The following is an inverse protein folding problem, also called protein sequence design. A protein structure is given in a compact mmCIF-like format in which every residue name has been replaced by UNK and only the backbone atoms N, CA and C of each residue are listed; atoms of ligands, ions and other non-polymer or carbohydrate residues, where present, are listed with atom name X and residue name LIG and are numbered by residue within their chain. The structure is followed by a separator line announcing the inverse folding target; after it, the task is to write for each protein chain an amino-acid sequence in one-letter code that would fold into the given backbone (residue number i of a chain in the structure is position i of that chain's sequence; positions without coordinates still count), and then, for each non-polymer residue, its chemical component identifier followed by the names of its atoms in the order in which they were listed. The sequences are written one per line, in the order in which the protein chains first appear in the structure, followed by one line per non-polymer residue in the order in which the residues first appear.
data_IF_953094432471
#
_entry.id   IF_953094432471
#
_cell.length_a   1.000
_cell.length_b   1.000
_cell.length_c   1.000
_cell.angle_alpha   90.00
_cell.angle_beta   90.00
_cell.angle_gamma   90.00
#
_symmetry.space_group_name_H-M   'P 1'
#
loop_
_entity.id
_entity.type
_entity.pdbx_description
1 polymer ?
#
# COMPACT_ATOMS: atom_id res chain seq x y z
N UNK A 1 -11.16 -1.65 -0.95
CA UNK A 1 -11.82 -0.78 -1.21
C UNK A 1 -12.86 -1.49 -1.66
N UNK A 2 -12.97 -2.68 -2.29
CA UNK A 2 -14.42 -3.53 -3.36
C UNK A 2 -15.26 -3.83 -2.40
N UNK A 3 -15.33 -4.07 -1.26
CA UNK A 3 -16.42 -4.23 -0.31
C UNK A 3 -16.83 -2.60 -0.10
N UNK A 4 -16.81 -1.39 -0.42
CA UNK A 4 -17.41 -0.38 0.04
C UNK A 4 -18.14 -0.07 -1.73
N UNK A 5 -17.33 0.04 -2.26
CA UNK A 5 -17.82 0.24 -3.97
C UNK A 5 -19.03 -0.86 -4.41
N UNK A 6 -19.48 -1.99 -3.61
CA UNK A 6 -19.82 -3.02 -3.30
C UNK A 6 -21.40 -2.34 -2.46
N UNK A 7 -21.31 -1.78 -1.54
CA UNK A 7 -22.14 -1.09 -0.62
C UNK A 7 -22.94 -0.07 -1.58
N UNK A 8 -22.22 0.53 -2.06
CA UNK A 8 -22.61 2.00 -3.11
C UNK A 8 -23.40 1.06 -3.97
N UNK A 9 -22.82 0.39 -4.90
CA UNK A 9 -23.45 -0.18 -5.89
C UNK A 9 -24.74 -0.88 -5.72
N UNK A 10 -25.34 -1.60 -4.16
CA UNK A 10 -26.31 -1.61 -3.63
C UNK A 10 -26.30 -3.36 -4.58
N UNK A 11 -24.64 -4.12 -4.43
CA UNK A 11 -24.39 -5.61 -4.45
C UNK A 11 -24.00 -5.93 -3.56
N UNK A 12 -24.58 -5.76 -2.52
CA UNK A 12 -24.99 -6.45 -0.85
C UNK A 12 -26.25 -7.12 -0.30
N UNK A 13 -25.53 -7.81 0.41
CA UNK A 13 -26.67 -8.10 1.35
C UNK A 13 -27.86 -7.04 1.74
N UNK A 14 -29.21 -7.12 2.30
CA UNK A 14 -29.35 -6.26 2.59
C UNK A 14 -29.29 -6.00 4.21
N UNK A 15 -28.52 -7.39 5.12
CA UNK A 15 -28.04 -6.59 6.28
C UNK A 15 -26.52 -5.46 6.07
N UNK A 16 -26.11 -5.02 4.96
CA UNK A 16 -24.85 -4.64 4.55
C UNK A 16 -25.37 -3.18 3.81
N UNK A 17 -26.47 -2.97 3.13
CA UNK A 17 -27.27 -1.85 2.57
C UNK A 17 -27.27 -1.05 3.64
N UNK A 18 -26.52 0.53 2.92
CA UNK A 18 -26.71 1.84 3.31
C UNK A 18 -25.85 1.87 4.43
N UNK A 19 -24.93 0.93 4.47
CA UNK A 19 -23.79 0.94 5.74
C UNK A 19 -23.14 1.53 4.93
N UNK A 20 -22.13 2.70 5.90
CA UNK A 20 -21.06 3.16 5.81
C UNK A 20 -19.60 2.58 6.54
N UNK A 21 -18.90 2.23 5.46
CA UNK A 21 -17.31 1.83 5.88
C UNK A 21 -16.43 2.94 5.84
N UNK A 22 -15.89 2.91 6.93
CA UNK A 22 -14.89 3.90 7.21
C UNK A 22 -13.73 3.41 7.92
N UNK A 23 -12.74 3.99 7.59
CA UNK A 23 -11.00 3.68 7.74
C UNK A 23 -10.46 4.52 8.51
N UNK A 24 -10.34 3.55 10.09
CA UNK A 24 -9.63 4.50 11.32
C UNK A 24 -8.23 4.91 10.25
N UNK A 25 -7.54 6.31 10.61
CA UNK A 25 -6.18 6.58 10.15
C UNK A 25 -5.72 6.18 11.42
N UNK A 26 -4.46 5.67 12.30
CA UNK A 26 -3.89 6.01 13.01
C UNK A 26 -2.57 6.75 12.92
N UNK A 27 -2.20 7.42 11.75
CA UNK A 27 -1.36 8.00 12.06
C UNK A 27 -1.91 9.79 12.33
N UNK A 28 -2.73 9.83 11.43
CA UNK A 28 -4.07 10.93 11.77
C UNK A 28 -4.24 10.97 13.49
N UNK A 29 -4.16 10.22 14.00
CA UNK A 29 -4.69 9.88 15.52
C UNK A 29 -3.37 10.23 16.42
N UNK A 30 -2.55 9.78 16.09
CA UNK A 30 -1.26 10.17 16.70
C UNK A 30 -0.45 11.65 16.53
N UNK A 31 -1.25 11.66 15.35
CA UNK A 31 -0.79 13.16 14.78
C UNK A 31 -0.75 14.56 15.39
N UNK A 32 -0.02 14.79 16.04
CA UNK A 32 -0.08 16.07 17.21
C UNK A 32 -0.26 16.00 18.42
N UNK A 33 -1.06 15.07 18.76
CA UNK A 33 -0.63 14.18 20.11
C UNK A 33 0.66 14.24 20.92
N UNK A 34 1.22 15.40 21.70
CA UNK A 34 1.75 15.40 22.32
C UNK A 34 1.97 14.47 23.32
N UNK A 35 1.25 13.76 24.27
CA UNK A 35 0.80 12.91 25.21
C UNK A 35 -0.03 11.63 24.96
N UNK A 36 0.50 10.19 25.61
CA UNK A 36 -0.50 8.94 24.63
C UNK A 36 -2.04 9.54 25.75
N UNK A 37 -2.06 10.04 26.65
CA UNK A 37 -3.83 10.39 26.68
C UNK A 37 -4.68 11.01 25.94
N UNK A 38 -4.15 11.82 25.11
CA UNK A 38 -4.64 12.35 23.87
C UNK A 38 -5.00 11.71 22.68
N UNK A 39 -4.37 10.78 22.30
CA UNK A 39 -4.39 9.40 21.56
C UNK A 39 -5.54 8.30 21.94
N UNK A 40 -5.78 8.18 23.56
CA UNK A 40 -6.44 7.43 23.70
C UNK A 40 -7.70 8.24 23.67
N UNK A 41 -7.90 9.45 24.07
CA UNK A 41 -9.18 10.47 23.76
C UNK A 41 -10.12 10.57 22.67
N UNK A 42 -8.90 10.66 21.61
CA UNK A 42 -9.47 10.64 20.32
C UNK A 42 -9.80 9.68 20.21
N UNK A 43 -9.31 8.28 20.41
CA UNK A 43 -10.09 6.80 19.72
C UNK A 43 -11.10 6.46 20.58
N UNK A 44 -11.19 7.66 21.87
CA UNK A 44 -12.43 7.03 22.54
C UNK A 44 -13.43 8.02 22.01
N UNK A 45 -13.39 9.03 21.31
CA UNK A 45 -14.39 9.54 20.66
C UNK A 45 -14.82 8.87 19.47
N UNK A 46 -13.93 8.67 18.88
CA UNK A 46 -14.06 7.74 17.45
C UNK A 46 -14.96 6.41 17.69
N UNK A 47 -14.42 5.91 18.73
CA UNK A 47 -15.24 4.64 19.23
C UNK A 47 -16.61 4.96 19.38
N UNK A 48 -17.16 6.45 20.24
CA UNK A 48 -17.96 6.75 21.02
C UNK A 48 -19.35 7.02 20.10
N UNK A 49 -18.54 7.97 18.29
CA UNK A 49 -19.16 7.73 17.37
C UNK A 49 -19.39 6.87 16.45
N UNK A 50 -18.86 5.74 16.12
CA UNK A 50 -18.87 4.73 15.66
C UNK A 50 -20.44 3.83 16.29
N UNK A 51 -19.97 3.62 17.66
CA UNK A 51 -21.39 3.16 18.63
C UNK A 51 -22.76 3.95 18.31
N UNK A 52 -22.52 5.03 18.49
CA UNK A 52 -23.82 6.48 18.68
C UNK A 52 -24.68 6.10 17.40
N UNK A 53 -23.38 5.49 16.19
CA UNK A 53 -24.41 5.19 15.00
C UNK A 53 -25.07 4.27 14.64
N UNK A 54 -25.66 3.30 15.77
CA UNK A 54 -26.57 2.40 15.88
C UNK A 54 -25.62 1.35 14.54
N UNK A 55 -24.63 1.05 14.74
CA UNK A 55 -24.33 -0.01 13.72
C UNK A 55 -24.38 0.07 12.47
N UNK A 56 -24.90 1.14 12.16
CA UNK A 56 -24.60 1.51 10.59
C UNK A 56 -23.01 1.96 10.06
N UNK A 57 -22.30 2.07 10.95
CA UNK A 57 -20.93 2.29 11.15
C UNK A 57 -20.46 0.74 10.61
N UNK A 58 -19.65 0.61 10.00
CA UNK A 58 -18.58 -0.28 9.80
C UNK A 58 -16.64 0.34 9.89
N UNK A 59 -16.54 0.36 10.78
CA UNK A 59 -14.68 0.63 11.39
C UNK A 59 -13.66 -0.18 10.72
N UNK A 60 -13.11 0.32 9.61
CA UNK A 60 -12.03 -0.59 9.05
C UNK A 60 -10.59 -0.17 9.16
N UNK A 61 -9.98 -0.95 10.46
CA UNK A 61 -9.16 -0.66 11.56
C UNK A 61 -7.79 -1.34 10.15
N UNK A 62 -7.12 -0.75 9.71
CA UNK A 62 -5.33 -1.57 9.03
C UNK A 62 -4.39 -1.83 9.76
N UNK A 63 -3.95 -2.50 10.02
CA UNK A 63 -2.61 -3.61 11.13
C UNK A 63 -3.45 -3.16 12.10
N UNK A 64 -4.35 -4.11 12.79
CA UNK A 64 -5.38 -3.94 13.73
C UNK A 64 -4.57 -4.15 15.26
N UNK A 65 -3.35 -5.23 14.77
CA UNK A 65 -2.30 -5.39 16.03
C UNK A 65 -1.77 -4.37 16.40
N UNK A 66 -1.78 -3.34 15.76
CA UNK A 66 -0.55 -2.17 16.45
C UNK A 66 -1.50 -1.65 17.36
N UNK A 67 -2.71 -1.83 17.30
CA UNK A 67 -3.84 -0.85 18.58
C UNK A 67 -4.09 -2.48 19.53
N UNK A 68 -4.04 -3.44 19.50
CA UNK A 68 -4.21 -4.74 20.09
C UNK A 68 -2.79 -5.33 20.92
N UNK A 69 -2.11 -5.15 20.21
CA UNK A 69 -0.56 -5.79 20.66
C UNK A 69 0.29 -4.82 21.24
N UNK A 70 0.08 -3.42 21.71
CA UNK A 70 0.54 -2.64 22.47
C UNK A 70 1.35 -2.86 23.69
N UNK A 71 1.00 -3.83 24.48
CA UNK A 71 1.24 -4.10 25.88
C UNK A 71 2.43 -4.91 25.80
N UNK A 72 3.41 -5.42 25.04
CA UNK A 72 4.19 -6.26 24.76
C UNK A 72 5.87 -5.69 24.85
N UNK A 73 5.71 -4.46 24.40
CA UNK A 73 6.69 -3.46 24.37
C UNK A 73 6.60 -2.36 25.00
N UNK A 74 7.89 -1.68 25.71
CA UNK A 74 7.47 -0.47 26.69
C UNK A 74 7.43 0.53 25.89
N UNK A 75 6.61 1.16 25.36
CA UNK A 75 6.42 2.02 24.74
C UNK A 75 4.97 2.25 23.45
N UNK A 76 4.07 1.33 23.38
CA UNK A 76 3.18 1.13 22.79
C UNK A 76 1.47 1.25 23.88
N UNK A 77 0.69 1.87 22.99
CA UNK A 77 -0.25 2.56 23.50
C UNK A 77 -1.44 0.84 23.89
N UNK A 78 -2.26 0.52 24.14
CA UNK A 78 -2.97 -0.52 24.86
C UNK A 78 -4.21 -0.30 24.74
N UNK A 79 -4.78 0.28 23.52
CA UNK A 79 -6.16 0.73 23.53
C UNK A 79 -6.92 -1.11 23.47
N UNK A 80 -6.75 -2.08 23.71
CA UNK A 80 -7.05 -3.32 23.44
C UNK A 80 -8.59 -2.96 24.70
N UNK A 81 -7.84 -2.36 25.91
CA UNK A 81 -8.88 -1.78 26.67
C UNK A 81 -10.58 -1.40 26.27
N UNK A 82 -10.16 -0.50 25.39
CA UNK A 82 -11.69 0.28 24.73
C UNK A 82 -12.17 -0.22 24.11
N UNK A 83 -11.21 -1.38 22.94
CA UNK A 83 -12.35 -2.21 22.19
C UNK A 83 -12.96 -3.51 23.06
N UNK A 84 -12.74 -4.17 23.52
CA UNK A 84 -12.60 -5.25 24.52
C UNK A 84 -14.39 -5.21 24.68
N UNK A 85 -14.93 -4.38 25.58
CA UNK A 85 -15.84 -4.03 26.18
C UNK A 85 -17.06 -4.02 24.98
N UNK A 86 -17.27 -3.22 23.71
CA UNK A 86 -17.68 -2.76 22.71
C UNK A 86 -17.50 -3.89 22.29
N UNK A 87 -16.91 -4.38 21.35
CA UNK A 87 -17.09 -6.19 20.73
C UNK A 87 -17.24 -7.15 21.46
N UNK A 88 -17.23 -7.50 22.52
CA UNK A 88 -18.26 -8.15 23.93
C UNK A 88 -19.34 -7.88 23.69
N UNK A 89 -20.07 -6.50 23.86
CA UNK A 89 -21.19 -6.36 23.39
C UNK A 89 -21.99 -6.36 22.16
N UNK A 90 -21.32 -6.22 21.19
CA UNK A 90 -21.61 -6.49 19.64
C UNK A 90 -22.31 -4.95 18.97
N UNK A 91 -21.73 -3.77 20.25
CA UNK A 91 -21.88 -2.71 19.67
C UNK A 91 -21.10 -2.10 18.47
N UNK A 92 -19.68 -2.47 18.24
CA UNK A 92 -18.80 -2.21 17.09
C UNK A 92 -19.04 -3.27 16.25
N UNK A 93 -19.04 -2.56 14.89
CA UNK A 93 -18.43 -3.84 13.79
C UNK A 93 -17.11 -3.08 13.28
N UNK A 94 -16.04 -4.32 13.20
CA UNK A 94 -15.07 -3.87 12.71
C UNK A 94 -14.66 -4.85 11.95
N UNK A 95 -13.90 -4.31 10.96
CA UNK A 95 -12.98 -5.28 9.63
C UNK A 95 -11.59 -4.86 10.28
N UNK A 96 -10.82 -5.62 10.93
CA UNK A 96 -9.18 -5.74 11.28
C UNK A 96 -8.38 -6.37 10.41
N UNK A 97 -7.35 -5.72 9.77
CA UNK A 97 -6.42 -6.32 8.43
C UNK A 97 -5.02 -6.55 9.33
N UNK A 98 -4.83 -7.47 9.07
CA UNK A 98 -3.00 -8.08 10.26
C UNK A 98 -2.50 -9.16 9.10
N UNK A 99 -1.15 -9.40 9.33
CA UNK A 99 -0.95 -10.39 9.09
C UNK A 99 -0.47 -11.53 9.64
N UNK A 100 -0.56 -12.85 9.58
CA UNK A 100 -0.38 -13.91 9.95
C UNK A 100 0.14 -14.18 11.58
N UNK A 101 1.61 -13.62 11.03
CA UNK A 101 2.61 -14.13 12.57
C UNK A 101 2.06 -12.97 13.20
N UNK A 102 2.06 -11.79 13.35
CA UNK A 102 1.09 -10.46 14.15
C UNK A 102 -0.02 -11.37 14.93
N UNK A 103 -0.99 -11.57 14.05
CA UNK A 103 -2.23 -12.69 14.26
C UNK A 103 -1.79 -13.36 15.73
N UNK A 104 -0.97 -14.38 15.09
CA UNK A 104 -0.68 -15.23 16.03
C UNK A 104 0.26 -14.93 17.66
N UNK A 105 0.89 -13.82 17.17
CA UNK A 105 1.63 -12.99 18.22
C UNK A 105 0.66 -12.54 19.23
N UNK A 106 -0.32 -11.41 18.90
CA UNK A 106 -0.82 -10.35 19.64
C UNK A 106 -2.45 -10.78 19.81
N UNK A 107 -3.30 -11.66 19.05
CA UNK A 107 -4.27 -11.42 18.92
C UNK A 107 -4.97 -12.51 19.28
N UNK A 108 -4.04 -13.91 18.99
CA UNK A 108 -4.48 -15.18 18.95
C UNK A 108 -4.15 -15.64 20.83
N UNK A 109 -3.13 -15.10 21.21
CA UNK A 109 -3.08 -15.17 22.59
C UNK A 109 -3.89 -14.38 23.56
N UNK A 110 -4.69 -13.72 22.69
CA UNK A 110 -5.68 -12.61 23.92
C UNK A 110 -7.11 -13.25 23.53
N UNK A 111 -7.18 -14.51 24.34
CA UNK A 111 -8.49 -15.36 24.84
C UNK A 111 -10.20 -14.39 24.74
N UNK A 112 -9.72 -13.34 24.95
CA UNK A 112 -10.77 -12.45 24.87
C UNK A 112 -11.19 -11.90 23.27
N UNK A 113 -10.04 -11.43 22.65
CA UNK A 113 -10.30 -10.86 21.73
C UNK A 113 -10.30 -12.17 19.86
N UNK A 114 -9.43 -13.25 20.38
CA UNK A 114 -9.48 -14.37 19.58
C UNK A 114 -11.38 -14.69 19.48
N UNK A 115 -11.70 -14.96 20.40
CA UNK A 115 -13.14 -15.44 20.54
C UNK A 115 -14.48 -14.04 19.55
N UNK A 116 -13.48 -13.23 19.36
CA UNK A 116 -14.75 -12.17 19.32
C UNK A 116 -14.34 -11.55 17.76
N UNK A 117 -13.26 -12.20 16.89
CA UNK A 117 -13.07 -11.87 15.66
C UNK A 117 -13.20 -12.92 15.40
N UNK A 118 -13.93 -13.63 14.18
CA UNK A 118 -13.79 -14.57 13.08
C UNK A 118 -12.74 -14.26 12.06
N UNK A 119 -11.59 -15.39 12.23
CA UNK A 119 -10.55 -15.15 10.96
C UNK A 119 -11.07 -14.97 9.87
N UNK A 120 -10.71 -14.60 8.78
CA UNK A 120 -10.92 -14.74 6.87
C UNK A 120 -9.73 -14.75 6.54
N UNK A 121 -8.90 -15.99 6.25
CA UNK A 121 -8.07 -15.91 5.66
C UNK A 121 -8.20 -15.78 4.26
N UNK A 122 -7.08 -14.97 3.62
CA UNK A 122 -6.85 -13.92 2.26
C UNK A 122 -5.35 -14.49 1.84
N UNK A 123 -5.04 -15.35 1.00
CA UNK A 123 -4.14 -15.60 0.74
C UNK A 123 -3.89 -15.10 -0.86
N UNK A 124 -2.54 -14.79 -1.22
CA UNK A 124 -2.29 -14.36 -2.03
C UNK A 124 -2.99 -14.66 -4.02
N UNK A 125 -3.18 -13.86 -4.79
CA UNK A 125 -3.44 -14.81 -5.68
C UNK A 125 -2.54 -15.54 -6.14
N UNK A 126 -2.98 -15.99 -7.52
CA UNK A 126 -2.29 -17.68 -8.54
C UNK A 126 -1.45 -16.26 -9.61
N UNK A 127 -0.68 -16.71 -10.18
CA UNK A 127 -0.30 -16.00 -11.65
C UNK A 127 -1.27 -15.72 -12.43
N UNK A 128 -2.34 -16.46 -12.43
CA UNK A 128 -3.41 -16.41 -13.79
C UNK A 128 -4.52 -15.69 -13.06
N UNK A 129 -4.79 -15.04 -11.77
CA UNK A 129 -5.49 -14.37 -10.97
C UNK A 129 -4.71 -12.77 -11.44
N UNK A 130 -3.43 -13.16 -11.02
CA UNK A 130 -2.88 -11.67 -10.97
C UNK A 130 -2.87 -11.32 -12.42
N UNK A 131 -2.46 -11.72 -13.38
CA UNK A 131 -2.77 -11.10 -14.76
C UNK A 131 -4.09 -10.68 -14.87
N UNK A 132 -5.58 -11.28 -14.40
CA UNK A 132 -6.52 -11.09 -14.68
C UNK A 132 -6.93 -9.46 -13.92
N UNK A 133 -6.31 -9.52 -12.56
CA UNK A 133 -6.36 -8.60 -11.56
C UNK A 133 -5.42 -7.11 -12.92
N UNK A 134 -4.24 -7.21 -12.83
CA UNK A 134 -3.31 -6.63 -13.40
C UNK A 134 -3.86 -5.92 -14.98
N UNK A 135 -5.00 -6.93 -15.92
CA UNK A 135 -5.83 -6.57 -16.97
C UNK A 135 -6.68 -5.33 -16.62
N UNK A 136 -7.68 -5.32 -15.53
CA UNK A 136 -8.34 -4.84 -15.21
C UNK A 136 -8.15 -3.39 -14.41
N UNK A 137 -6.50 -3.53 -14.00
CA UNK A 137 -5.90 -1.98 -13.78
C UNK A 137 -4.76 -1.20 -14.70
N UNK A 138 -5.02 -1.96 -15.75
CA UNK A 138 -3.89 -1.85 -17.32
C UNK A 138 -4.82 -0.33 -17.32
N UNK A 139 -5.83 0.12 -17.78
CA UNK A 139 -6.48 1.72 -18.46
C UNK A 139 -6.18 2.45 -17.59
N UNK A 140 -6.23 2.28 -15.91
CA UNK A 140 -5.61 3.46 -15.06
C UNK A 140 -4.35 3.56 -15.31
N UNK A 141 -3.05 2.37 -15.38
CA UNK A 141 -1.98 2.63 -15.20
C UNK A 141 -1.59 3.87 -17.18
N UNK A 142 -2.25 3.39 -17.39
CA UNK A 142 -1.90 3.44 -19.23
C UNK A 142 -2.21 5.33 -18.95
N UNK A 143 -3.41 5.54 -18.54
CA UNK A 143 -3.87 6.98 -18.42
C UNK A 143 -2.50 7.70 -17.58
N UNK A 144 -2.44 7.17 -16.49
CA UNK A 144 -1.79 7.98 -15.31
C UNK A 144 -0.43 7.99 -16.01
N UNK A 145 0.51 7.18 -16.87
CA UNK A 145 1.93 7.51 -16.93
C UNK A 145 1.69 7.88 -18.66
N UNK A 146 0.44 7.86 -19.36
CA UNK A 146 0.33 8.33 -20.87
C UNK A 146 1.38 7.42 -21.90
N UNK A 147 0.99 6.08 -21.25
CA UNK A 147 1.69 4.82 -22.21
C UNK A 147 0.72 4.30 -22.59
N UNK A 148 1.12 3.28 -23.74
CA UNK A 148 0.39 2.06 -24.07
C UNK A 148 0.93 0.92 -22.82
N UNK A 149 0.56 -0.22 -22.48
CA UNK A 149 0.69 -1.46 -21.91
C UNK A 149 0.02 -2.72 -22.25
N UNK A 150 1.23 -3.85 -23.06
CA UNK A 150 0.99 -4.56 -24.00
C UNK A 150 0.46 -5.65 -23.34
N UNK A 151 -0.47 -6.28 -23.73
CA UNK A 151 -1.01 -7.58 -22.77
C UNK A 151 0.35 -8.85 -22.71
N UNK A 152 1.37 -9.07 -22.91
CA UNK A 152 2.30 -9.92 -23.15
C UNK A 152 3.04 -9.32 -22.10
N UNK A 153 3.31 -7.93 -21.55
CA UNK A 153 4.00 -7.42 -20.50
C UNK A 153 2.97 -7.63 -19.51
N UNK A 154 2.18 -7.59 -19.11
CA UNK A 154 1.14 -8.02 -18.13
C UNK A 154 1.35 -9.65 -17.43
N UNK A 155 1.68 -10.41 -18.77
CA UNK A 155 1.62 -11.59 -18.09
C UNK A 155 3.20 -11.77 -18.16
N UNK A 156 4.18 -11.66 -18.57
CA UNK A 156 5.26 -11.05 -18.27
C UNK A 156 5.35 -10.65 -16.61
N UNK A 157 5.06 -9.56 -16.03
CA UNK A 157 5.20 -9.09 -14.99
C UNK A 157 4.78 -9.76 -13.44
N UNK A 158 3.77 -10.47 -14.35
CA UNK A 158 3.11 -11.65 -13.57
C UNK A 158 4.11 -13.08 -13.27
N UNK A 159 4.69 -13.64 -14.32
CA UNK A 159 5.48 -14.81 -14.12
C UNK A 159 6.41 -14.43 -13.49
N UNK A 160 7.04 -13.14 -14.07
CA UNK A 160 9.10 -12.66 -13.97
C UNK A 160 8.93 -12.86 -12.56
N UNK A 161 8.10 -11.84 -11.74
CA UNK A 161 7.64 -11.27 -10.08
C UNK A 161 7.85 -12.58 -9.18
N UNK A 162 6.68 -13.57 -9.66
CA UNK A 162 5.92 -14.69 -9.31
C UNK A 162 7.55 -15.53 -9.22
N UNK A 163 8.49 -15.93 -9.95
CA UNK A 163 9.91 -16.72 -10.00
C UNK A 163 10.87 -15.82 -9.34
N UNK A 164 10.83 -14.61 -9.52
CA UNK A 164 12.42 -14.04 -9.18
C UNK A 164 12.41 -12.81 -7.64
N UNK A 165 10.95 -12.56 -7.89
CA UNK A 165 11.14 -11.82 -6.18
C UNK A 165 10.26 -12.58 -5.47
N UNK A 166 10.81 -13.63 -4.22
CA UNK A 166 10.25 -14.45 -3.45
C UNK A 166 9.76 -13.80 -2.05
N UNK A 167 10.78 -12.46 -1.56
CA UNK A 167 10.52 -12.16 -0.32
C UNK A 167 9.17 -11.17 -0.46
N UNK A 168 8.40 -10.94 -1.33
CA UNK A 168 6.81 -10.00 -1.73
C UNK A 168 5.88 -11.07 -2.50
N UNK A 169 4.37 -10.95 -2.07
CA UNK A 169 3.74 -11.70 -2.20
C UNK A 169 2.64 -11.08 -3.46
N UNK A 170 1.88 -12.01 -4.77
CA UNK A 170 1.50 -11.13 -5.47
C UNK A 170 -0.13 -10.74 -5.02
N UNK A 171 -0.16 -9.45 -5.28
CA UNK A 171 -0.55 -9.31 -7.10
C UNK A 171 0.53 -8.24 -7.10
N UNK A 172 0.79 -7.60 -5.62
CA UNK A 172 1.55 -6.19 -5.49
C UNK A 172 2.63 -6.45 -6.07
N UNK A 173 3.62 -6.75 -5.60
CA UNK A 173 5.33 -7.24 -6.51
C UNK A 173 5.17 -7.10 -7.82
N UNK A 174 3.60 -7.60 -8.82
CA UNK A 174 3.56 -7.71 -10.37
C UNK A 174 3.14 -6.54 -10.70
N UNK A 175 2.28 -5.93 -10.06
CA UNK A 175 1.82 -4.22 -10.02
C UNK A 175 2.94 -3.18 -9.92
N UNK A 176 4.02 -3.40 -8.96
CA UNK A 176 4.89 -2.70 -9.06
C UNK A 176 5.90 -2.36 -10.19
N UNK A 177 5.93 -3.88 -10.87
CA UNK A 177 6.72 -4.19 -12.06
C UNK A 177 6.68 -3.21 -13.21
N UNK A 178 4.86 -3.55 -13.41
CA UNK A 178 4.11 -2.72 -14.62
C UNK A 178 4.18 -1.46 -14.07
N UNK A 179 4.01 -0.90 -12.93
CA UNK A 179 4.19 1.03 -12.61
C UNK A 179 5.89 1.42 -12.73
N UNK A 180 6.69 0.53 -12.39
CA UNK A 180 8.37 1.05 -12.53
C UNK A 180 8.31 1.07 -13.78
N UNK A 181 8.07 0.04 -14.96
CA UNK A 181 8.13 0.05 -16.26
C UNK A 181 7.38 1.05 -17.08
N UNK A 182 6.17 1.54 -16.58
CA UNK A 182 5.59 2.09 -17.22
C UNK A 182 6.21 3.78 -17.14
N UNK A 183 6.85 3.58 -15.76
CA UNK A 183 7.09 5.20 -15.63
C UNK A 183 8.48 5.55 -16.06
N UNK A 184 9.45 4.07 -16.43
CA UNK A 184 10.37 4.24 -17.13
C UNK A 184 10.29 4.84 -18.20
N UNK A 185 9.16 4.17 -19.20
CA UNK A 185 9.23 4.30 -20.48
C UNK A 185 8.48 5.79 -20.53
N UNK A 186 7.81 6.34 -19.76
CA UNK A 186 7.77 7.55 -20.12
C UNK A 186 8.59 8.50 -19.66
N UNK A 187 9.78 8.84 -18.93
CA UNK A 187 10.96 9.33 -19.15
C UNK A 187 11.34 9.20 -20.16
N UNK A 188 11.96 8.31 -20.46
CA UNK A 188 12.20 7.49 -22.14
C UNK A 188 11.98 8.19 -23.18
N UNK A 189 10.36 8.58 -22.99
CA UNK A 189 9.87 9.88 -24.02
C UNK A 189 10.23 11.28 -24.12
N UNK A 190 10.19 11.32 -22.48
CA UNK A 190 10.31 12.77 -22.45
C UNK A 190 11.51 13.02 -22.71
N UNK A 191 12.51 12.60 -22.39
CA UNK A 191 13.96 12.96 -22.56
C UNK A 191 14.87 12.08 -24.08
N UNK A 192 16.26 12.95 -24.17
CA UNK A 192 16.81 12.99 -25.07
C UNK A 192 17.51 11.33 -25.04
N UNK A 193 17.12 10.20 -26.08
CA UNK A 193 17.74 9.28 -26.26
C UNK A 193 18.79 9.03 -25.54
N UNK A 194 18.79 7.69 -24.45
CA UNK A 194 20.36 7.40 -23.61
C UNK A 194 21.20 7.31 -24.39
N UNK A 195 20.84 6.14 -26.12
CA UNK A 195 22.19 6.58 -26.92
C UNK A 195 22.60 7.55 -27.31
N UNK A 196 21.66 8.45 -27.75
CA UNK A 196 21.92 9.42 -28.54
C UNK A 196 22.82 10.86 -27.05
N UNK A 197 22.06 10.54 -25.77
CA UNK A 197 22.81 11.55 -24.72
C UNK A 197 24.10 11.10 -24.30
N UNK A 198 24.19 9.49 -24.54
CA UNK A 198 25.85 8.69 -24.40
C UNK A 198 26.55 9.36 -25.22
N UNK A 199 26.53 9.52 -26.77
CA UNK A 199 27.40 10.08 -27.75
C UNK A 199 27.55 11.50 -27.66
N UNK A 200 26.60 11.81 -27.43
CA UNK A 200 26.82 13.66 -27.57
C UNK A 200 27.69 13.94 -26.16
N UNK A 201 27.54 13.32 -24.94
CA UNK A 201 28.62 13.16 -23.94
C UNK A 201 29.96 13.05 -23.96
N UNK A 202 30.28 11.41 -25.21
CA UNK A 202 31.59 11.23 -25.58
C UNK A 202 31.95 12.88 -26.70
N UNK A 203 31.26 12.70 -27.48
CA UNK A 203 31.64 14.15 -28.46
C UNK A 203 31.96 14.99 -27.31
N UNK A 204 31.32 16.18 -26.39
CA UNK A 204 31.84 17.38 -25.50
C UNK A 204 33.48 16.85 -24.41
N UNK A 205 32.94 15.41 -24.30
CA UNK A 205 34.46 14.87 -23.44
C UNK A 205 35.95 15.00 -24.42
N UNK A 206 35.67 14.65 -26.21
CA UNK A 206 36.60 14.76 -27.09
C UNK A 206 36.80 16.08 -27.35
N UNK A 207 35.75 17.23 -27.41
CA UNK A 207 35.98 18.75 -28.11
C UNK A 207 36.77 19.03 -26.48
N UNK A 208 36.04 18.53 -25.62
CA UNK A 208 37.33 19.56 -24.56
C UNK A 208 39.12 18.84 -24.00
N UNK A 209 38.33 17.62 -24.83
CA UNK A 209 40.34 16.82 -24.86
C UNK A 209 41.36 17.63 -26.03
N UNK A 210 40.22 17.56 -27.14
CA UNK A 210 41.24 18.47 -28.46
C UNK A 210 41.22 20.25 -28.02
N UNK A 211 40.75 20.63 -27.49
CA UNK A 211 41.15 22.04 -27.14
C UNK A 211 41.86 21.85 -26.15
N UNK A 212 42.27 21.28 -25.25
CA UNK A 212 43.27 21.00 -24.44
C UNK A 212 44.77 20.88 -24.97
N UNK A 213 44.49 19.83 -26.05
CA UNK A 213 46.02 19.86 -26.54
C UNK A 213 46.25 21.04 -27.63
N UNK A 214 45.08 21.87 -28.47
CA UNK A 214 45.47 22.52 -29.04
C UNK A 214 45.75 23.93 -28.33
N UNK A 215 45.88 23.75 -26.51
CA UNK A 215 46.23 24.95 -26.25
C UNK A 215 47.77 24.58 -25.87
N UNK A 216 47.90 23.16 -25.88
CA UNK A 216 49.24 22.97 -25.04
C UNK A 216 50.52 22.74 -26.17
N UNK A 217 50.13 22.54 -28.02
CA UNK A 217 50.47 22.47 -28.69
C UNK A 217 51.17 23.58 -29.08
N UNK A 218 49.95 24.64 -29.07
CA UNK A 218 50.87 26.29 -29.12
C UNK A 218 51.58 26.81 -28.71
N UNK A 219 51.75 26.26 -27.12
CA UNK A 219 52.62 26.90 -26.25
C UNK A 219 53.90 26.10 -26.30
N UNK A 220 54.06 24.65 -27.03
CA UNK A 220 55.55 23.87 -27.38
C UNK A 220 56.11 24.45 -28.88
N UNK A 221 55.11 25.34 -29.83
CA UNK A 221 55.44 25.42 -30.73
C UNK A 221 56.75 27.26 -30.56
N UNK A 222 56.69 28.22 -29.19
CA UNK A 222 56.67 28.99 -29.50
C UNK A 222 58.36 28.78 -28.59
#
# INVERSE_FOLDING_TARGET
EGLAQRIVAGDVPQSLKDRKLIALDMGALIAGAKFRGEFEERLKAVLKEVTESGGNIILFIDEIHTVVGAGATQGAMDASNLLKPMLARGELRCIGATTLDEYRKYIEKDAALERRFQQVYVDQPSVEDTISILRGLKERYELHHGVKISDNALVAAATLSSRYISDRFLPDKAIDLVDEAAARLKMEITSKPEELDEIDRKILQLEMEKLSLQKESNTASR
#
